data_IF_246851082035
#
_entry.id   IF_246851082035
#
_cell.length_a   1.000
_cell.length_b   1.000
_cell.length_c   1.000
_cell.angle_alpha   90.00
_cell.angle_beta   90.00
_cell.angle_gamma   90.00
#
_symmetry.space_group_name_H-M   'P 1'
#
loop_
_entity.id
_entity.type
_entity.pdbx_description
1 polymer ?
#
# COMPACT_ATOMS: atom_id res chain seq x y z
N UNK A 1 1.69 20.46 16.07
CA UNK A 1 1.53 20.09 15.21
C UNK A 1 2.70 20.14 14.53
N UNK A 2 3.86 18.67 14.38
CA UNK A 2 5.02 18.85 13.54
C UNK A 2 5.25 19.16 12.63
N UNK A 3 6.32 19.79 12.25
CA UNK A 3 6.46 20.39 10.58
C UNK A 3 7.21 19.46 10.09
N UNK A 4 7.53 17.82 10.29
CA UNK A 4 8.05 17.27 9.51
C UNK A 4 6.43 16.11 9.08
N UNK A 5 6.32 15.27 8.40
CA UNK A 5 5.48 14.02 8.35
C UNK A 5 6.05 13.11 7.52
N UNK A 6 5.73 11.43 8.12
CA UNK A 6 6.63 10.25 7.52
C UNK A 6 5.61 9.95 5.99
N UNK A 7 5.73 9.98 4.92
CA UNK A 7 4.91 9.72 3.62
C UNK A 7 5.06 7.94 3.29
N UNK A 8 4.28 7.48 3.40
CA UNK A 8 4.47 6.32 2.89
C UNK A 8 4.33 6.53 1.20
N UNK A 9 5.76 5.55 0.22
CA UNK A 9 5.93 5.78 -0.83
C UNK A 9 5.41 4.58 -1.26
N UNK A 10 6.03 3.11 -0.94
CA UNK A 10 5.92 1.92 -1.44
C UNK A 10 5.07 0.95 -0.68
N UNK A 11 5.04 0.02 -0.72
CA UNK A 11 4.48 -1.17 0.28
C UNK A 11 4.22 -2.49 -0.66
N UNK A 12 4.78 -3.85 0.00
CA UNK A 12 4.10 -4.62 -0.40
C UNK A 12 3.62 -5.88 0.34
N UNK A 13 2.23 -6.44 0.40
CA UNK A 13 1.94 -7.72 1.22
C UNK A 13 1.76 -8.47 0.54
N UNK A 14 2.15 -9.37 1.72
CA UNK A 14 1.75 -11.31 1.33
C UNK A 14 1.47 -12.04 2.73
N UNK A 15 0.07 -12.76 1.58
CA UNK A 15 -0.66 -13.33 2.60
C UNK A 15 -0.44 -14.69 2.57
N UNK A 16 -0.06 -15.64 3.72
CA UNK A 16 -0.39 -17.34 2.92
C UNK A 16 -1.32 -17.80 3.00
N UNK A 17 -2.71 -17.34 3.67
CA UNK A 17 -3.97 -17.55 3.95
C UNK A 17 -4.88 -16.30 4.27
N UNK A 18 -6.53 -16.03 3.93
CA UNK A 18 -7.13 -15.18 4.30
C UNK A 18 -7.36 -14.95 6.06
N UNK A 19 -7.47 -13.76 6.50
CA UNK A 19 -7.87 -13.71 7.74
C UNK A 19 -9.78 -13.47 7.65
N UNK A 20 -9.86 -14.46 8.68
CA UNK A 20 -11.18 -14.40 8.26
C UNK A 20 -11.63 -13.62 9.70
N UNK A 21 -13.58 -12.81 9.34
CA UNK A 21 -14.19 -12.15 10.40
C UNK A 21 -14.03 -13.16 11.89
N UNK A 22 -14.09 -12.59 12.65
CA UNK A 22 -13.50 -13.60 14.23
C UNK A 22 -12.12 -13.38 14.67
N UNK A 23 -11.28 -14.35 13.62
CA UNK A 23 -9.91 -13.75 13.96
C UNK A 23 -9.33 -12.77 14.85
N UNK A 24 -8.26 -13.14 15.16
CA UNK A 24 -7.89 -11.85 16.58
C UNK A 24 -6.25 -11.99 15.62
N UNK A 25 -6.19 -10.96 14.93
CA UNK A 25 -5.11 -10.31 13.64
C UNK A 25 -3.41 -9.97 15.00
N UNK A 26 -2.88 -10.09 15.26
CA UNK A 26 -1.54 -9.53 15.86
C UNK A 26 -0.43 -9.03 14.87
N UNK A 27 -0.35 -7.65 14.79
CA UNK A 27 0.45 -6.85 14.04
C UNK A 27 1.91 -6.95 14.75
N UNK A 28 3.09 -7.16 14.25
CA UNK A 28 4.68 -6.47 15.38
C UNK A 28 5.25 -6.00 13.89
N UNK A 29 5.55 -5.14 14.30
CA UNK A 29 6.42 -3.69 13.51
C UNK A 29 7.34 -3.31 13.59
N UNK A 30 8.61 -3.31 13.15
CA UNK A 30 10.19 -3.41 13.37
C UNK A 30 10.50 -2.62 12.36
N UNK A 31 11.54 -1.50 12.31
CA UNK A 31 12.35 -0.21 11.16
C UNK A 31 13.28 -1.84 10.94
N UNK A 32 13.82 -1.72 9.71
CA UNK A 32 14.83 -2.21 8.84
C UNK A 32 15.61 -1.39 8.53
N UNK A 33 15.66 -0.35 8.85
CA UNK A 33 17.37 0.68 7.97
C UNK A 33 16.65 1.45 7.50
N UNK A 34 17.79 2.37 7.34
CA UNK A 34 17.17 3.43 5.69
C UNK A 34 18.33 2.96 4.63
N UNK A 35 17.96 4.07 3.45
CA UNK A 35 18.75 4.15 2.31
C UNK A 35 18.84 5.13 1.91
N UNK A 36 19.84 6.34 1.98
CA UNK A 36 19.43 7.85 1.52
C UNK A 36 17.95 8.61 2.25
N UNK A 37 17.61 8.52 1.23
CA UNK A 37 15.96 9.17 2.29
C UNK A 37 14.63 8.39 2.24
N UNK A 38 14.95 7.09 2.01
CA UNK A 38 13.97 5.69 2.13
C UNK A 38 14.27 4.89 3.29
N UNK A 39 13.15 5.13 3.89
CA UNK A 39 12.67 4.20 5.47
C UNK A 39 12.48 3.10 5.45
N UNK A 40 12.70 2.06 6.05
CA UNK A 40 12.27 0.48 5.60
C UNK A 40 11.78 -0.11 7.11
N UNK A 41 10.48 -0.89 6.39
CA UNK A 41 9.56 -1.12 7.89
C UNK A 41 8.98 -2.42 7.36
N UNK A 42 9.05 -3.61 8.65
CA UNK A 42 8.50 -4.74 7.98
C UNK A 42 7.13 -4.74 9.34
N UNK A 43 5.96 -6.01 8.90
CA UNK A 43 5.48 -6.28 9.78
C UNK A 43 4.89 -7.48 9.87
N UNK A 44 5.08 -8.61 10.46
CA UNK A 44 4.55 -9.87 10.71
C UNK A 44 3.03 -9.83 11.31
N UNK A 45 2.05 -10.31 10.31
CA UNK A 45 0.83 -10.77 10.54
C UNK A 45 0.42 -12.27 11.05
N UNK A 46 -0.03 -12.05 12.52
CA UNK A 46 -0.33 -13.41 13.02
C UNK A 46 -1.76 -13.57 13.38
N UNK A 47 -2.03 -15.07 13.41
CA UNK A 47 -3.39 -15.19 14.33
C UNK A 47 -3.13 -16.22 15.03
N UNK A 48 -3.59 -16.74 16.48
CA UNK A 48 -2.93 -17.57 17.00
C UNK A 48 -1.52 -17.97 17.13
N UNK A 49 -0.78 -16.46 17.46
CA UNK A 49 0.87 -16.76 16.83
C UNK A 49 1.44 -16.90 15.96
N UNK A 50 0.76 -17.96 15.10
CA UNK A 50 1.00 -18.64 13.54
C UNK A 50 1.18 -17.17 12.48
N UNK A 51 2.00 -17.22 11.88
CA UNK A 51 2.45 -16.30 11.23
C UNK A 51 1.55 -16.72 9.60
N UNK A 52 0.92 -15.37 9.46
CA UNK A 52 0.01 -15.74 8.69
C UNK A 52 -0.06 -14.65 7.07
N UNK A 53 0.95 -13.63 7.46
CA UNK A 53 1.67 -13.09 6.16
C UNK A 53 2.53 -12.31 7.24
N UNK A 54 2.98 -10.80 5.95
CA UNK A 54 3.21 -10.06 6.08
C UNK A 54 3.40 -8.88 5.67
N UNK A 55 4.13 -7.49 5.75
CA UNK A 55 4.15 -6.11 4.82
C UNK A 55 6.13 -5.86 4.81
N UNK A 56 5.85 -5.77 3.58
CA UNK A 56 7.35 -4.52 3.75
C UNK A 56 7.12 -3.02 3.37
N UNK A 57 7.25 -1.98 3.92
CA UNK A 57 7.23 -0.12 3.06
C UNK A 57 8.16 0.05 3.76
N UNK A 58 8.22 1.31 2.55
CA UNK A 58 9.10 1.88 2.09
C UNK A 58 8.58 3.52 2.55
N UNK A 59 9.06 4.12 3.41
CA UNK A 59 8.18 5.75 4.02
C UNK A 59 9.59 6.79 3.35
N UNK A 60 9.36 8.01 3.14
CA UNK A 60 10.08 8.98 3.45
C UNK A 60 9.98 10.01 4.23
N UNK A 61 10.52 11.27 4.59
CA UNK A 61 10.29 11.77 5.71
C UNK A 61 10.26 13.29 5.00
N UNK A 62 8.95 14.38 4.63
CA UNK A 62 8.83 15.19 4.18
C UNK A 62 8.50 16.64 5.03
N UNK A 63 9.38 17.48 4.45
CA UNK A 63 8.50 19.00 5.41
C UNK A 63 7.43 19.23 4.72
N UNK A 64 6.34 19.56 5.61
CA UNK A 64 4.84 19.57 5.54
C UNK A 64 4.58 20.67 4.60
N UNK A 65 5.05 21.89 5.28
CA UNK A 65 5.27 23.81 4.99
C UNK A 65 5.76 23.44 3.60
N UNK A 66 7.21 23.14 3.45
CA UNK A 66 7.71 23.28 1.91
C UNK A 66 7.29 22.36 1.16
N UNK A 67 6.70 21.15 0.89
CA UNK A 67 6.41 19.55 0.77
C UNK A 67 7.56 19.45 -0.37
N UNK A 68 8.90 19.02 0.34
CA UNK A 68 9.67 18.75 0.09
C UNK A 68 10.62 17.32 1.19
N UNK A 69 11.04 16.41 -0.17
CA UNK A 69 11.48 15.20 0.84
C UNK A 69 12.97 15.73 1.94
N UNK A 70 13.25 15.70 3.08
CA UNK A 70 14.09 15.91 3.79
C UNK A 70 14.62 14.52 4.95
N UNK A 71 16.10 14.81 5.03
CA UNK A 71 16.72 13.52 5.86
C UNK A 71 16.20 13.99 7.21
N UNK A 72 16.25 12.99 8.20
CA UNK A 72 16.01 12.94 9.05
C UNK A 72 17.34 13.27 9.92
N UNK A 73 18.65 13.19 10.06
CA UNK A 73 19.45 13.78 10.20
C UNK A 73 19.85 15.20 10.34
N UNK A 74 19.20 15.78 9.19
CA UNK A 74 19.03 17.16 8.86
C UNK A 74 18.18 18.05 9.75
N UNK A 75 17.61 17.67 10.13
CA UNK A 75 16.22 18.10 10.77
C UNK A 75 16.16 17.44 13.07
N UNK A 76 17.17 16.93 12.98
CA UNK A 76 17.37 16.61 14.71
C UNK A 76 16.47 15.59 14.60
N UNK A 77 15.85 14.52 13.36
CA UNK A 77 14.91 13.60 13.66
C UNK A 77 16.53 12.00 14.28
N UNK A 78 16.19 11.40 15.30
CA UNK A 78 16.58 10.03 15.37
C UNK A 78 16.24 8.84 14.92
N UNK A 79 16.76 8.21 14.23
CA UNK A 79 16.04 7.23 13.58
C UNK A 79 16.08 5.99 14.70
N UNK A 80 15.22 5.03 14.59
CA UNK A 80 15.22 3.63 15.66
C UNK A 80 16.62 2.94 15.71
N UNK A 81 17.09 2.00 16.15
CA UNK A 81 17.86 0.97 16.10
C UNK A 81 17.16 -0.12 15.27
N UNK A 82 17.72 -0.53 14.32
CA UNK A 82 17.50 -1.74 13.70
C UNK A 82 17.78 -3.41 14.07
N UNK A 83 16.97 -3.63 14.62
CA UNK A 83 16.57 -5.29 15.16
C UNK A 83 17.09 -6.38 14.31
N UNK A 84 18.16 -7.09 14.62
CA UNK A 84 18.48 -8.48 13.75
C UNK A 84 17.15 -9.19 13.59
N UNK A 85 16.25 -9.02 12.86
CA UNK A 85 15.22 -9.84 12.36
C UNK A 85 14.44 -10.44 11.41
N UNK A 86 14.55 -11.24 10.95
CA UNK A 86 13.62 -12.11 9.61
C UNK A 86 12.23 -12.04 9.70
N UNK A 87 11.51 -10.97 9.20
CA UNK A 87 10.42 -11.08 8.93
C UNK A 87 9.92 -11.69 7.44
N UNK A 88 8.31 -12.26 7.63
CA UNK A 88 7.73 -13.16 6.49
C UNK A 88 8.16 -12.15 5.42
N UNK A 89 8.13 -11.14 4.79
CA UNK A 89 8.29 -10.31 3.60
C UNK A 89 9.55 -8.87 3.79
N UNK A 90 10.55 -9.55 3.20
CA UNK A 90 12.23 -8.54 3.92
C UNK A 90 12.15 -7.61 2.26
N UNK A 91 11.54 -8.05 1.78
CA UNK A 91 11.76 -6.38 0.53
C UNK A 91 10.21 -6.25 -0.33
N UNK A 92 10.45 -5.23 -0.97
CA UNK A 92 9.64 -4.66 -2.01
C UNK A 92 9.74 -5.38 -3.41
N UNK A 93 8.63 -6.03 -3.97
CA UNK A 93 8.05 -6.56 -4.96
C UNK A 93 7.79 -5.07 -6.20
N UNK A 94 8.55 -5.84 -7.21
CA UNK A 94 8.30 -4.33 -8.48
C UNK A 94 6.76 -4.68 -8.79
N UNK A 95 5.90 -3.90 -9.48
CA UNK A 95 5.01 -4.43 -9.68
C UNK A 95 5.19 -5.17 -11.04
N UNK A 96 3.84 -5.86 -11.38
CA UNK A 96 3.84 -6.24 -12.37
C UNK A 96 3.37 -5.28 -14.08
N UNK A 97 4.00 -6.01 -14.71
CA UNK A 97 4.08 -5.21 -15.95
C UNK A 97 2.87 -5.86 -17.34
N UNK A 98 1.52 -5.50 -16.37
CA UNK A 98 0.31 -5.40 -17.30
C UNK A 98 -0.46 -4.50 -17.82
N UNK A 99 -1.23 -4.70 -19.14
CA UNK A 99 -1.49 -3.74 -19.78
C UNK A 99 -3.00 -3.33 -18.82
N UNK A 100 -3.32 -1.95 -18.80
CA UNK A 100 -4.65 -1.59 -18.25
C UNK A 100 -5.50 -1.09 -19.17
N UNK A 101 -6.84 -0.96 -18.96
CA UNK A 101 -7.74 0.03 -19.93
C UNK A 101 -8.54 0.33 -18.57
N UNK A 102 -9.46 1.64 -19.20
CA UNK A 102 -9.77 2.68 -18.40
C UNK A 102 -11.07 2.17 -18.17
N UNK A 103 -11.49 1.72 -16.83
CA UNK A 103 -13.23 1.33 -16.36
C UNK A 103 -14.32 2.42 -16.44
N UNK A 104 -13.55 3.64 -14.77
CA UNK A 104 -14.79 4.05 -14.24
C UNK A 104 -14.00 5.09 -14.11
N UNK A 105 -14.52 6.11 -14.01
CA UNK A 105 -13.68 7.32 -13.35
C UNK A 105 -14.47 7.87 -11.65
N UNK A 106 -14.31 7.93 -10.84
CA UNK A 106 -14.68 8.16 -10.00
C UNK A 106 -14.15 9.92 -8.85
N UNK A 107 -14.88 9.98 -8.06
CA UNK A 107 -14.47 11.31 -7.29
C UNK A 107 -14.42 11.49 -6.60
N UNK A 108 -13.01 11.96 -5.67
CA UNK A 108 -12.73 12.08 -4.31
C UNK A 108 -13.73 12.31 -3.69
N UNK A 109 -14.87 11.64 -2.25
CA UNK A 109 -15.59 12.42 -1.49
C UNK A 109 -15.26 12.70 -0.32
N UNK A 110 -15.51 13.00 0.69
CA UNK A 110 -15.17 13.99 2.26
C UNK A 110 -15.19 12.47 2.69
N UNK A 111 -15.70 11.20 2.68
CA UNK A 111 -15.66 10.64 3.02
C UNK A 111 -14.27 9.56 2.60
N UNK A 112 -13.29 9.43 1.58
CA UNK A 112 -12.25 9.56 1.18
C UNK A 112 -11.14 10.17 1.53
N UNK A 113 -11.21 11.24 2.52
CA UNK A 113 -10.37 11.82 2.89
C UNK A 113 -9.62 11.69 4.40
N UNK A 114 -8.81 11.95 4.84
CA UNK A 114 -7.86 11.97 5.75
C UNK A 114 -7.84 13.29 6.56
N UNK A 115 -7.14 13.65 7.95
CA UNK A 115 -6.87 14.85 8.48
C UNK A 115 -5.93 15.56 7.79
N UNK A 116 -5.13 15.23 6.80
CA UNK A 116 -4.23 15.77 6.60
C UNK A 116 -4.71 16.15 4.62
N UNK A 117 -5.86 15.97 4.72
CA UNK A 117 -6.92 16.69 3.27
C UNK A 117 -6.56 16.23 2.09
N UNK A 118 -5.67 14.57 2.11
CA UNK A 118 -5.65 13.84 0.79
C UNK A 118 -6.65 12.38 0.77
N UNK A 119 -6.82 12.06 0.12
CA UNK A 119 -7.00 10.72 -0.23
C UNK A 119 -6.57 9.43 0.86
N UNK A 120 -7.19 9.05 1.80
CA UNK A 120 -6.49 8.30 3.02
C UNK A 120 -6.21 6.89 2.16
N UNK A 121 -4.74 6.27 2.52
CA UNK A 121 -4.47 5.32 1.39
C UNK A 121 -4.55 4.30 1.94
N UNK A 122 -5.97 3.97 3.19
CA UNK A 122 -6.59 2.40 3.05
C UNK A 122 -8.20 2.77 2.39
N UNK A 123 -8.95 3.78 1.50
CA UNK A 123 -9.63 4.31 0.77
C UNK A 123 -9.03 3.58 -0.73
N UNK A 124 -7.78 3.62 -1.30
CA UNK A 124 -7.63 3.19 -2.34
C UNK A 124 -7.19 1.59 -2.19
N UNK A 125 -7.41 0.74 -1.24
CA UNK A 125 -7.27 -0.79 -1.56
C UNK A 125 -9.02 -0.84 -1.33
N UNK A 126 -10.19 0.06 -0.75
CA UNK A 126 -11.45 -0.09 -1.21
C UNK A 126 -11.82 0.14 -2.26
N UNK A 127 -11.35 0.96 -3.02
CA UNK A 127 -11.49 1.24 -4.45
C UNK A 127 -11.05 0.08 -5.48
N UNK A 128 -9.83 -0.20 -4.80
CA UNK A 128 -9.19 -1.31 -5.90
C UNK A 128 -9.99 -2.44 -5.95
N UNK A 129 -10.95 -2.87 -4.70
CA UNK A 129 -11.44 -4.21 -4.00
C UNK A 129 -12.84 -3.98 -5.11
N UNK A 130 -13.43 -2.73 -4.58
CA UNK A 130 -14.71 -2.48 -5.62
C UNK A 130 -14.27 -2.72 -7.11
N UNK A 131 -13.39 -2.09 -7.94
CA UNK A 131 -12.94 -3.03 -9.48
C UNK A 131 -12.60 -4.51 -9.52
N UNK A 132 -12.60 -5.58 -8.85
CA UNK A 132 -12.10 -6.61 -9.00
C UNK A 132 -13.73 -7.21 -9.15
N UNK A 133 -13.33 -7.97 -10.09
CA UNK A 133 -14.75 -8.49 -10.49
C UNK A 133 -15.88 -9.49 -9.36
N UNK A 134 -16.50 -9.83 -9.43
CA UNK A 134 -17.40 -10.47 -8.03
C UNK A 134 -16.79 -12.38 -7.91
N UNK A 135 -16.79 -12.87 -9.53
CA UNK A 135 -16.02 -13.91 -9.43
C UNK A 135 -14.83 -14.53 -8.77
N UNK A 136 -14.19 -13.56 -8.74
CA UNK A 136 -13.14 -13.37 -8.13
C UNK A 136 -12.93 -13.30 -6.80
N UNK A 137 -13.91 -12.17 -5.94
CA UNK A 137 -13.42 -12.14 -5.16
C UNK A 137 -14.39 -13.17 -3.99
N UNK A 138 -15.46 -13.80 -4.60
CA UNK A 138 -15.85 -15.02 -3.91
C UNK A 138 -14.74 -16.54 -4.04
N UNK A 139 -14.05 -16.55 -5.06
CA UNK A 139 -13.33 -17.45 -5.07
C UNK A 139 -12.09 -17.57 -4.57
N UNK A 140 -11.64 -16.53 -4.56
CA UNK A 140 -10.13 -16.06 -5.03
C UNK A 140 -9.38 -15.34 -3.29
N UNK A 141 -8.30 -15.19 -2.84
CA UNK A 141 -8.10 -14.37 -1.87
C UNK A 141 -7.00 -13.58 -2.41
N UNK A 142 -6.58 -12.69 -2.27
CA UNK A 142 -5.00 -11.61 -2.35
C UNK A 142 -3.80 -12.35 -1.78
N UNK A 143 -2.90 -12.98 -2.48
CA UNK A 143 -1.61 -13.88 -2.02
C UNK A 143 -0.86 -12.38 -1.54
N UNK A 144 -0.90 -11.76 -2.88
CA UNK A 144 0.31 -10.74 -2.48
C UNK A 144 0.30 -9.38 -3.27
N UNK A 145 0.09 -8.64 -2.27
CA UNK A 145 0.11 -7.02 -3.61
C UNK A 145 1.58 -6.03 -3.31
N UNK A 146 1.61 -5.09 -4.26
CA UNK A 146 2.54 -4.29 -4.82
C UNK A 146 1.95 -3.01 -5.09
N UNK A 147 2.11 -1.98 -3.97
CA UNK A 147 1.21 -0.59 -4.19
C UNK A 147 2.80 0.21 -4.49
N UNK A 148 2.46 1.44 -5.30
CA UNK A 148 3.15 2.46 -4.92
C UNK A 148 2.08 3.92 -5.35
N UNK A 149 2.86 4.79 -4.00
CA UNK A 149 2.19 6.07 -4.01
C UNK A 149 2.67 6.77 -4.75
N UNK A 150 2.51 7.35 -5.79
CA UNK A 150 3.22 8.51 -6.45
C UNK A 150 3.00 10.05 -6.05
N UNK A 151 1.93 10.19 -5.94
CA UNK A 151 1.00 11.41 -5.71
C UNK A 151 0.18 11.26 -4.77
N UNK A 152 -0.24 12.58 -3.71
CA UNK A 152 -1.66 12.47 -3.08
C UNK A 152 -2.40 12.94 -3.96
N UNK A 153 -3.62 12.26 -3.79
CA UNK A 153 -4.89 12.56 -4.72
C UNK A 153 -6.10 13.60 -3.29
N UNK A 154 -6.29 15.11 -3.88
CA UNK A 154 -7.20 15.69 -3.39
C UNK A 154 -8.34 15.88 -3.08
N UNK A 155 -9.26 16.37 -2.30
CA UNK A 155 -10.80 15.91 -2.35
C UNK A 155 -11.54 16.74 -3.83
N UNK A 156 -12.05 16.13 -4.05
CA UNK A 156 -12.98 16.33 -5.52
C UNK A 156 -12.35 16.20 -6.45
N UNK A 157 -11.11 15.61 -6.73
CA UNK A 157 -10.26 14.94 -8.15
C UNK A 157 -11.52 14.00 -8.42
N UNK A 158 -11.45 14.17 -9.76
CA UNK A 158 -11.45 13.20 -10.53
C UNK A 158 -11.16 12.05 -10.85
N UNK A 159 -10.52 10.97 -10.60
CA UNK A 159 -10.17 10.08 -10.76
C UNK A 159 -10.33 8.07 -11.71
N UNK A 160 -9.71 8.47 -12.56
CA UNK A 160 -9.89 7.22 -14.07
C UNK A 160 -9.06 6.37 -13.71
N UNK A 161 -10.03 5.04 -13.39
CA UNK A 161 -9.20 3.80 -12.70
C UNK A 161 -9.23 3.06 -13.80
N UNK A 162 -7.99 2.33 -13.91
CA UNK A 162 -7.52 1.75 -15.29
C UNK A 162 -7.59 0.16 -14.51
N UNK A 163 -7.73 -0.85 -15.40
CA UNK A 163 -7.49 -2.15 -14.38
C UNK A 163 -7.03 -3.38 -16.54
N UNK A 164 -6.10 -4.32 -15.82
CA UNK A 164 -6.05 -5.18 -16.42
C UNK A 164 -5.57 -6.37 -15.66
N UNK A 165 -6.37 -7.64 -15.92
CA UNK A 165 -5.30 -9.33 -15.53
C UNK A 165 -4.99 -9.81 -16.70
N UNK A 166 -4.23 -10.54 -16.18
CA UNK A 166 -3.91 -11.78 -17.11
C UNK A 166 -3.32 -12.99 -16.31
N UNK A 167 -4.34 -13.81 -16.01
CA UNK A 167 -4.62 -15.41 -15.53
C UNK A 167 -4.91 -14.78 -14.04
N UNK A 168 -4.07 -15.26 -13.05
CA UNK A 168 -4.16 -14.74 -11.49
C UNK A 168 -3.55 -13.94 -11.19
N UNK A 169 -2.99 -13.03 -12.06
CA UNK A 169 -2.55 -11.59 -11.86
C UNK A 169 -2.95 -10.22 -12.40
N UNK A 170 -3.57 -9.02 -11.47
CA UNK A 170 -4.26 -7.60 -11.99
C UNK A 170 -3.09 -6.55 -12.05
N UNK A 171 -3.37 -5.98 -12.29
CA UNK A 171 -2.88 -4.18 -12.23
C UNK A 171 -3.93 -3.41 -12.30
N UNK A 172 -3.80 -2.42 -11.28
CA UNK A 172 -4.78 -1.29 -11.45
C UNK A 172 -4.11 0.36 -11.09
N UNK A 173 -4.14 1.15 -11.72
CA UNK A 173 -3.71 2.57 -12.25
C UNK A 173 -4.66 3.26 -11.56
N UNK A 174 -4.46 4.28 -10.93
CA UNK A 174 -5.55 5.81 -10.82
C UNK A 174 -4.93 6.66 -11.77
N UNK A 175 -5.60 7.30 -12.44
CA UNK A 175 -5.00 8.59 -13.05
C UNK A 175 -6.06 9.89 -12.67
N UNK A 176 -5.11 10.86 -13.44
CA UNK A 176 -5.83 12.39 -13.45
C UNK A 176 -5.33 12.60 -14.37
N UNK A 177 -5.93 13.17 -15.68
CA UNK A 177 -5.91 13.24 -16.40
C UNK A 177 -4.81 12.10 -17.35
N UNK A 178 -3.82 12.49 -17.97
CA UNK A 178 -2.53 11.72 -18.26
C UNK A 178 -1.23 10.84 -17.28
N UNK A 179 -1.80 11.73 -15.91
CA UNK A 179 -0.75 11.03 -14.87
C UNK A 179 -1.58 10.29 -14.27
N UNK A 180 -0.11 9.37 -14.00
CA UNK A 180 -0.21 8.26 -12.52
C UNK A 180 0.10 8.44 -11.33
N UNK A 181 -0.89 8.59 -10.75
CA UNK A 181 -0.90 8.86 -9.02
C UNK A 181 -0.77 7.68 -7.92
N UNK A 182 -1.07 6.49 -8.69
CA UNK A 182 -1.10 5.54 -7.77
C UNK A 182 -0.98 4.28 -8.48
N UNK A 183 -0.50 3.26 -8.65
CA UNK A 183 -0.01 1.80 -8.98
C UNK A 183 -0.54 0.57 -7.98
N UNK A 184 -1.35 -0.16 -8.67
CA UNK A 184 -1.01 -1.60 -7.68
C UNK A 184 -1.14 -2.51 -8.49
N UNK A 185 -0.08 -3.67 -8.46
CA UNK A 185 -0.41 -4.82 -8.38
C UNK A 185 -0.65 -5.82 -7.71
N UNK A 186 -1.35 -7.05 -8.03
CA UNK A 186 -1.64 -8.27 -7.26
C UNK A 186 -1.59 -9.71 -7.78
N UNK A 187 -1.30 -10.47 -7.20
CA UNK A 187 -1.64 -11.93 -7.32
C UNK A 187 -3.08 -12.47 -6.51
N UNK A 188 -3.54 -13.53 -6.66
CA UNK A 188 -4.88 -14.09 -6.32
C UNK A 188 -4.41 -15.75 -6.27
N UNK A 189 -4.87 -15.70 -5.40
CA UNK A 189 -4.89 -17.39 -5.04
C UNK A 189 -6.47 -17.74 -4.87
N UNK A 190 -6.37 -19.32 -5.15
CA UNK A 190 -7.58 -20.08 -4.47
C UNK A 190 -7.91 -20.06 -3.69
N UNK A 191 -9.12 -19.69 -3.07
CA UNK A 191 -9.51 -20.36 -1.60
C UNK A 191 -9.44 -21.41 -1.51
N UNK A 192 -8.84 -22.60 -0.53
CA UNK A 192 -8.72 -23.62 -0.03
C UNK A 192 -10.23 -23.93 0.36
N UNK A 193 -10.89 -24.74 0.12
CA UNK A 193 -12.16 -25.27 0.16
C UNK A 193 -12.16 -25.76 1.77
#
# INVERSE_FOLDING_TARGET
HGQYGWVLVKQTVKLKRPVYVGENLTITTRAKGERKIQFFRTYDLKVNNEVVGGVYSIWTLIDLNKRRIVRPQKVGITMPECEEYVSYVENYEPLLGIETHKQITREVLYSDVDLNKHMNNARYLEWVMDLLPEDIKEKYFVEQITMHYLKEISPHSKVDLYYGQKENDFRIEFKIEEQTYFEISGRLKEKSL
#
